data_IF_612975031352
#
_entry.id   IF_612975031352
#
_cell.length_a   1.000
_cell.length_b   1.000
_cell.length_c   1.000
_cell.angle_alpha   90.00
_cell.angle_beta   90.00
_cell.angle_gamma   90.00
#
_symmetry.space_group_name_H-M   'P 1'
#
loop_
_entity.id
_entity.type
_entity.pdbx_description
1 polymer ?
#
# COMPACT_ATOMS: atom_id res chain seq x y z
N UNK A 1 -43.85 8.47 13.60
CA UNK A 1 -42.53 7.92 13.35
C UNK A 1 -42.60 7.13 11.86
N UNK A 2 -41.73 7.67 11.24
CA UNK A 2 -41.93 7.05 9.55
C UNK A 2 -41.64 5.39 9.80
N UNK A 3 -42.19 4.82 9.13
CA UNK A 3 -41.59 3.24 9.07
C UNK A 3 -39.94 2.78 8.18
N UNK A 4 -38.94 2.54 8.84
CA UNK A 4 -37.40 1.98 8.69
C UNK A 4 -37.95 1.55 6.76
N UNK A 5 -37.31 2.30 6.18
CA UNK A 5 -37.08 1.76 4.49
C UNK A 5 -35.57 1.72 4.40
N UNK A 6 -35.34 0.94 3.07
CA UNK A 6 -34.49 1.05 2.37
C UNK A 6 -33.82 2.38 1.63
N UNK A 7 -34.91 3.41 1.31
CA UNK A 7 -34.53 4.86 0.78
C UNK A 7 -33.92 5.38 2.19
N UNK A 8 -34.13 5.26 3.47
CA UNK A 8 -33.40 5.99 4.95
C UNK A 8 -32.28 5.31 5.05
N UNK A 9 -31.89 4.56 4.54
CA UNK A 9 -31.04 3.91 5.43
C UNK A 9 -29.78 4.27 4.27
N UNK A 10 -30.16 4.06 2.57
CA UNK A 10 -29.49 4.94 1.87
C UNK A 10 -29.42 6.52 2.21
N UNK A 11 -30.08 7.47 2.69
CA UNK A 11 -30.03 8.67 3.07
C UNK A 11 -29.16 8.88 3.97
N UNK A 12 -28.99 8.04 5.20
CA UNK A 12 -28.29 8.20 6.31
C UNK A 12 -26.76 8.13 5.57
N UNK A 13 -27.15 7.09 4.59
CA UNK A 13 -25.17 6.84 4.22
C UNK A 13 -24.90 8.04 3.13
N UNK A 14 -25.78 9.00 2.45
CA UNK A 14 -25.70 9.64 1.33
C UNK A 14 -25.39 11.23 2.00
N UNK A 15 -26.27 11.73 3.13
CA UNK A 15 -26.59 12.94 3.72
C UNK A 15 -26.09 12.80 5.44
N UNK A 16 -25.42 11.62 5.69
CA UNK A 16 -24.79 11.82 6.88
C UNK A 16 -25.52 11.99 8.39
N UNK A 17 -27.17 12.06 7.93
CA UNK A 17 -28.53 12.43 8.76
C UNK A 17 -28.61 11.35 10.05
N UNK A 18 -27.70 11.26 11.49
CA UNK A 18 -27.60 10.78 12.02
C UNK A 18 -29.25 10.48 12.78
N UNK A 19 -30.27 11.53 13.23
CA UNK A 19 -30.97 11.72 13.35
C UNK A 19 -32.45 10.48 13.02
N UNK A 20 -31.90 9.75 11.87
CA UNK A 20 -32.51 9.24 11.08
C UNK A 20 -31.85 7.31 11.67
N UNK A 21 -31.59 7.44 12.14
CA UNK A 21 -30.48 5.80 12.08
C UNK A 21 -31.43 5.38 13.68
N UNK A 22 -31.82 6.83 14.29
CA UNK A 22 -32.58 6.35 15.50
C UNK A 22 -33.74 4.93 14.83
N UNK A 23 -34.49 5.15 14.40
CA UNK A 23 -35.51 4.26 13.35
C UNK A 23 -35.10 3.08 13.01
N UNK A 24 -33.73 2.98 13.06
CA UNK A 24 -33.47 1.08 12.80
C UNK A 24 -32.90 0.46 14.21
N UNK A 25 -32.89 1.41 15.17
CA UNK A 25 -31.99 0.62 16.66
C UNK A 25 -32.93 -0.75 17.15
N UNK A 26 -34.25 -0.60 16.25
CA UNK A 26 -35.08 -2.04 16.57
C UNK A 26 -34.98 -3.06 15.12
N UNK A 27 -33.95 -2.75 14.76
CA UNK A 27 -33.98 -3.30 13.23
C UNK A 27 -33.94 -5.20 13.24
N UNK A 28 -34.07 -5.72 14.54
CA UNK A 28 -34.15 -7.24 14.99
C UNK A 28 -35.27 -7.64 15.23
N UNK A 29 -36.69 -6.55 15.01
CA UNK A 29 -37.85 -6.78 14.78
C UNK A 29 -38.45 -7.20 13.46
N UNK A 30 -37.59 -6.92 12.38
CA UNK A 30 -37.85 -7.56 11.22
C UNK A 30 -37.10 -8.74 10.83
N UNK A 31 -37.69 -9.03 9.91
CA UNK A 31 -37.04 -10.78 9.77
C UNK A 31 -35.77 -10.46 8.43
N UNK A 32 -35.20 -12.03 8.85
CA UNK A 32 -33.89 -11.58 8.33
C UNK A 32 -33.51 -10.93 6.69
N UNK A 33 -34.81 -11.06 5.78
CA UNK A 33 -34.93 -11.12 4.41
C UNK A 33 -34.53 -9.38 4.56
N UNK A 34 -35.81 -8.45 5.30
CA UNK A 34 -35.93 -7.56 5.76
C UNK A 34 -35.30 -6.74 6.42
N UNK A 35 -34.43 -7.59 7.36
CA UNK A 35 -33.11 -6.68 7.61
C UNK A 35 -32.16 -6.23 6.75
N UNK A 36 -31.99 -7.58 5.78
CA UNK A 36 -30.55 -7.47 4.94
C UNK A 36 -30.87 -6.79 4.12
N UNK A 37 -32.20 -5.94 3.50
CA UNK A 37 -32.69 -5.10 2.37
C UNK A 37 -32.10 -4.10 2.78
N UNK A 38 -33.12 -3.56 4.16
CA UNK A 38 -33.01 -2.56 5.13
C UNK A 38 -31.59 -2.17 5.07
N UNK A 39 -30.79 -2.85 5.47
CA UNK A 39 -29.17 -2.84 5.84
C UNK A 39 -28.25 -1.95 4.75
N UNK A 40 -28.67 -3.31 3.83
CA UNK A 40 -27.86 -3.00 1.97
C UNK A 40 -27.96 -1.68 2.13
N UNK A 41 -29.11 -1.11 1.36
CA UNK A 41 -29.92 0.41 1.61
C UNK A 41 -29.17 0.94 -0.14
N UNK A 42 -29.73 0.03 -0.92
CA UNK A 42 -28.98 1.06 -2.75
C UNK A 42 -29.98 2.24 -2.47
N UNK A 43 -28.35 2.72 -3.51
CA UNK A 43 -29.40 3.92 -4.30
C UNK A 43 -29.99 3.36 -5.87
N UNK A 44 -30.88 3.98 -6.34
CA UNK A 44 -30.84 3.40 -7.68
C UNK A 44 -29.91 3.15 -8.93
N UNK A 45 -29.05 3.65 -8.63
CA UNK A 45 -27.68 2.66 -9.66
C UNK A 45 -27.03 1.36 -8.94
N UNK A 46 -27.51 0.93 -7.63
CA UNK A 46 -26.88 0.04 -7.07
C UNK A 46 -25.97 0.33 -5.99
N UNK A 47 -25.50 2.03 -5.65
CA UNK A 47 -24.46 2.03 -4.78
C UNK A 47 -24.59 1.58 -3.24
N UNK A 48 -24.21 0.71 -2.60
CA UNK A 48 -24.78 0.76 -1.01
C UNK A 48 -24.45 1.95 -0.36
N UNK A 49 -25.51 1.58 0.68
CA UNK A 49 -25.42 3.12 1.85
C UNK A 49 -23.86 3.34 2.04
N UNK A 50 -23.42 1.61 3.10
CA UNK A 50 -21.91 2.17 3.83
C UNK A 50 -20.72 2.55 3.22
N UNK A 51 -21.03 2.34 1.39
CA UNK A 51 -20.22 3.27 0.54
C UNK A 51 -20.33 4.86 0.43
N UNK A 52 -21.64 4.97 0.35
CA UNK A 52 -21.96 6.35 0.52
C UNK A 52 -21.06 6.95 1.77
N UNK A 53 -21.87 6.62 2.79
CA UNK A 53 -20.99 6.86 4.15
C UNK A 53 -19.62 7.00 3.95
N UNK A 54 -19.02 6.33 3.60
CA UNK A 54 -17.85 6.31 3.50
C UNK A 54 -16.62 7.06 2.31
N UNK A 55 -17.43 7.34 1.51
CA UNK A 55 -17.18 8.40 -0.13
C UNK A 55 -17.50 9.15 0.46
N UNK A 56 -18.15 9.67 1.28
CA UNK A 56 -18.96 11.01 1.67
C UNK A 56 -18.65 11.81 3.07
N UNK A 57 -17.58 10.81 3.65
CA UNK A 57 -16.68 11.07 5.30
C UNK A 57 -17.87 11.13 6.31
N UNK A 58 -18.57 10.50 6.34
CA UNK A 58 -19.80 10.75 7.45
C UNK A 58 -19.46 9.60 8.17
N UNK A 59 -18.29 9.67 9.39
CA UNK A 59 -18.04 8.57 10.62
C UNK A 59 -18.93 8.29 10.94
N UNK A 60 -20.26 9.06 11.81
CA UNK A 60 -21.04 8.57 12.68
C UNK A 60 -22.05 7.37 12.12
N UNK A 61 -22.49 8.17 10.48
CA UNK A 61 -23.40 7.05 9.74
C UNK A 61 -22.74 5.95 9.14
N UNK A 62 -21.29 5.41 9.20
CA UNK A 62 -20.01 4.23 9.02
C UNK A 62 -20.18 3.61 10.58
N UNK A 63 -20.33 4.30 11.67
CA UNK A 63 -20.18 3.46 12.74
C UNK A 63 -21.54 3.50 13.29
N UNK A 64 -22.75 4.12 12.76
CA UNK A 64 -24.21 3.33 12.44
C UNK A 64 -24.73 1.93 12.00
N UNK A 65 -24.22 2.29 10.77
CA UNK A 65 -23.78 0.55 9.38
C UNK A 65 -23.33 -0.32 10.42
N UNK A 66 -21.84 0.37 10.50
CA UNK A 66 -21.18 -1.29 11.00
C UNK A 66 -21.79 -1.78 12.51
N UNK A 67 -22.06 -1.26 13.17
CA UNK A 67 -22.58 -1.48 14.58
C UNK A 67 -24.10 -2.22 13.95
N UNK A 68 -25.10 -1.69 13.03
CA UNK A 68 -26.06 -2.42 12.64
C UNK A 68 -25.98 -3.84 12.25
N UNK A 69 -24.91 -4.10 11.17
CA UNK A 69 -24.36 -5.03 10.57
C UNK A 69 -23.97 -6.24 11.28
N UNK A 70 -23.08 -5.75 12.59
CA UNK A 70 -22.63 -6.47 13.75
C UNK A 70 -23.37 -7.19 15.06
N UNK A 71 -24.74 -6.19 14.62
CA UNK A 71 -26.09 -6.71 15.78
C UNK A 71 -26.85 -7.82 15.23
N UNK A 72 -27.24 -7.94 14.02
CA UNK A 72 -27.99 -8.72 13.00
C UNK A 72 -28.04 -10.27 13.24
N UNK A 73 -28.61 -11.14 13.55
CA UNK A 73 -28.28 -12.54 13.47
C UNK A 73 -28.70 -12.74 12.10
N UNK A 74 -27.80 -12.48 11.29
CA UNK A 74 -27.27 -12.88 9.56
C UNK A 74 -26.36 -13.90 9.60
N UNK A 75 -26.49 -14.32 8.48
CA UNK A 75 -25.58 -15.69 8.32
C UNK A 75 -24.20 -14.76 7.75
N UNK A 76 -23.09 -15.40 8.21
CA UNK A 76 -21.66 -14.52 7.92
C UNK A 76 -21.68 -13.77 6.64
N UNK A 77 -21.78 -14.61 5.44
CA UNK A 77 -21.69 -14.35 4.54
C UNK A 77 -22.40 -13.32 3.55
N UNK A 78 -23.32 -13.62 4.37
CA UNK A 78 -24.39 -12.30 4.27
C UNK A 78 -23.53 -10.80 4.98
N UNK A 79 -23.35 -11.05 5.94
CA UNK A 79 -22.70 -9.75 6.73
C UNK A 79 -21.60 -9.26 5.88
N UNK A 80 -20.40 -10.46 5.48
CA UNK A 80 -19.43 -9.83 4.61
C UNK A 80 -19.19 -9.60 3.65
N UNK A 81 -20.75 -9.90 2.65
CA UNK A 81 -21.61 -8.91 1.52
C UNK A 81 -21.83 -7.60 1.92
N UNK A 82 -22.78 -7.03 3.21
CA UNK A 82 -23.18 -5.54 3.64
C UNK A 82 -21.56 -4.82 4.10
N UNK A 83 -21.01 -5.12 4.64
CA UNK A 83 -19.50 -4.79 4.96
C UNK A 83 -18.75 -4.74 3.63
N UNK A 84 -18.57 -5.52 2.39
CA UNK A 84 -17.51 -5.10 1.90
C UNK A 84 -18.27 -4.05 0.81
N UNK A 85 -20.01 -3.50 0.74
CA UNK A 85 -20.83 -2.61 0.27
C UNK A 85 -20.09 -1.93 -1.46
N UNK A 86 -19.93 -3.61 -1.88
CA UNK A 86 -19.16 -3.42 -3.06
C UNK A 86 -19.96 -2.35 -4.45
N UNK A 87 -19.52 -2.11 -5.15
CA UNK A 87 -19.61 -1.30 -6.03
C UNK A 87 -20.24 -2.36 -7.48
N UNK A 88 -20.56 -1.60 -9.06
CA UNK A 88 -20.58 -2.80 -9.45
C UNK A 88 -18.84 -3.00 -10.59
N UNK A 89 -18.01 -2.27 -10.15
CA UNK A 89 -16.84 -2.24 -10.33
C UNK A 89 -15.91 -3.11 -9.61
N UNK A 90 -16.75 -3.67 -8.58
CA UNK A 90 -15.87 -4.18 -7.16
C UNK A 90 -15.18 -3.34 -6.21
N UNK A 91 -15.02 -2.08 -6.16
CA UNK A 91 -14.83 -0.96 -5.34
C UNK A 91 -15.67 -1.07 -4.17
N UNK A 92 -15.26 -1.57 -2.56
CA UNK A 92 -15.43 -1.79 -1.95
C UNK A 92 -15.82 -0.42 -0.87
N UNK A 93 -16.70 -0.62 0.32
CA UNK A 93 -16.75 0.57 1.19
C UNK A 93 -15.35 1.19 1.94
N UNK A 94 -14.30 -0.21 2.28
CA UNK A 94 -12.65 0.12 2.51
C UNK A 94 -12.16 0.76 1.53
N UNK A 95 -12.29 0.51 0.20
CA UNK A 95 -11.27 0.79 -0.85
C UNK A 95 -11.33 1.92 -0.90
N UNK A 96 -12.53 2.52 -0.97
CA UNK A 96 -13.25 4.37 -1.62
C UNK A 96 -12.45 5.06 -0.17
N UNK A 97 -12.98 4.84 1.30
CA UNK A 97 -12.41 5.18 2.10
C UNK A 97 -10.84 5.52 2.14
N UNK A 98 -10.30 4.30 1.95
CA UNK A 98 -8.58 4.27 1.44
C UNK A 98 -8.42 5.27 1.01
N UNK A 99 -8.77 5.01 -0.54
CA UNK A 99 -8.60 6.02 -1.90
C UNK A 99 -8.90 7.28 -1.39
N UNK A 100 -9.82 8.04 -0.83
CA UNK A 100 -10.00 9.01 -0.02
C UNK A 100 -9.31 10.04 1.02
N UNK A 101 -8.65 8.90 1.80
CA UNK A 101 -7.42 9.05 2.88
C UNK A 101 -8.30 9.25 4.54
N UNK A 102 -9.22 8.97 4.12
CA UNK A 102 -10.19 8.96 5.46
C UNK A 102 -10.11 8.39 6.54
N UNK A 103 -8.69 8.11 6.86
CA UNK A 103 -8.18 7.13 7.99
C UNK A 103 -8.94 6.88 9.40
N UNK A 104 -9.53 7.92 9.93
CA UNK A 104 -10.36 7.67 11.07
C UNK A 104 -11.72 7.18 10.47
N UNK A 105 -12.23 6.57 9.48
CA UNK A 105 -12.98 5.93 9.10
C UNK A 105 -12.86 4.44 8.35
N UNK A 106 -11.58 4.59 8.09
CA UNK A 106 -10.71 2.78 7.56
C UNK A 106 -10.29 2.67 9.07
N UNK A 107 -9.97 3.18 10.76
CA UNK A 107 -9.84 2.62 11.88
C UNK A 107 -11.42 1.69 12.06
N UNK A 108 -12.56 2.12 11.94
CA UNK A 108 -13.63 2.05 12.06
C UNK A 108 -14.28 0.71 11.68
N UNK A 109 -14.19 0.92 10.43
CA UNK A 109 -13.90 0.00 9.11
C UNK A 109 -13.62 -1.89 9.63
N UNK A 110 -11.77 -1.49 9.75
CA UNK A 110 -11.25 -2.12 10.64
C UNK A 110 -11.24 -2.91 11.34
N UNK A 111 -11.68 -2.14 12.35
CA UNK A 111 -12.05 -2.78 13.79
C UNK A 111 -13.47 -3.65 13.59
N UNK A 112 -14.26 -3.02 12.87
CA UNK A 112 -15.48 -3.77 12.89
C UNK A 112 -15.32 -5.42 11.98
N UNK A 113 -14.39 -5.24 11.19
CA UNK A 113 -14.00 -6.32 10.24
C UNK A 113 -13.34 -7.55 11.23
N UNK A 114 -12.09 -6.90 12.42
CA UNK A 114 -11.23 -7.72 12.99
C UNK A 114 -12.08 -8.11 14.29
N UNK A 115 -13.71 -7.62 14.31
CA UNK A 115 -14.74 -7.80 15.97
C UNK A 115 -15.23 -9.72 15.70
N UNK A 116 -14.91 -10.00 16.48
CA UNK A 116 -15.75 -11.55 16.92
C UNK A 116 -17.31 -11.60 16.37
N UNK A 117 -18.05 -10.52 16.76
CA UNK A 117 -19.22 -10.83 16.80
C UNK A 117 -19.63 -11.02 14.95
N UNK A 118 -18.66 -10.49 13.87
CA UNK A 118 -19.30 -10.88 12.25
C UNK A 118 -18.80 -12.30 12.40
N UNK A 119 -18.27 -13.48 13.06
CA UNK A 119 -17.85 -14.68 12.83
C UNK A 119 -16.88 -15.01 11.88
N UNK A 120 -16.53 -13.79 10.87
CA UNK A 120 -15.57 -14.01 9.69
C UNK A 120 -14.44 -15.11 9.90
N UNK A 121 -14.35 -16.09 9.36
CA UNK A 121 -12.64 -16.55 8.67
C UNK A 121 -11.57 -15.66 8.50
N UNK A 122 -10.49 -16.05 9.00
CA UNK A 122 -10.03 -15.77 8.55
C UNK A 122 -9.10 -15.00 7.04
N UNK A 123 -9.05 -16.03 6.34
CA UNK A 123 -9.74 -15.68 5.07
C UNK A 123 -10.58 -14.43 4.37
N UNK A 124 -11.57 -14.65 4.79
CA UNK A 124 -12.57 -13.90 4.68
C UNK A 124 -12.17 -12.51 5.17
N UNK A 125 -11.73 -12.08 6.29
CA UNK A 125 -11.20 -10.91 6.90
C UNK A 125 -10.06 -10.20 6.13
N UNK A 126 -9.03 -11.30 5.45
CA UNK A 126 -8.22 -11.27 4.65
C UNK A 126 -8.73 -10.60 3.44
N UNK A 127 -9.68 -11.40 2.67
CA UNK A 127 -10.06 -10.91 1.39
C UNK A 127 -10.47 -9.31 1.38
N UNK A 128 -11.87 -8.82 2.48
CA UNK A 128 -12.07 -7.64 3.30
C UNK A 128 -10.91 -6.99 3.34
N UNK A 129 -9.93 -6.92 4.00
CA UNK A 129 -8.49 -6.28 3.91
C UNK A 129 -7.95 -6.33 2.46
N UNK A 130 -7.57 -6.85 2.28
CA UNK A 130 -6.88 -6.93 0.48
C UNK A 130 -7.62 -6.03 -0.57
N UNK A 131 -9.27 -5.91 -0.23
CA UNK A 131 -10.35 -5.37 -0.89
C UNK A 131 -10.48 -4.99 -2.69
N UNK A 132 -9.78 -6.54 -3.03
CA UNK A 132 -9.14 -6.36 -4.56
C UNK A 132 -10.54 -5.37 -5.49
N UNK A 133 -10.16 -4.58 -6.02
CA UNK A 133 -11.32 -4.38 -7.21
C UNK A 133 -11.16 -5.55 -8.46
N UNK A 134 -12.20 -5.22 -9.51
CA UNK A 134 -12.65 -6.17 -10.46
C UNK A 134 -11.25 -6.70 -11.12
N UNK A 135 -10.31 -5.88 -11.60
CA UNK A 135 -9.30 -4.94 -12.25
C UNK A 135 -8.06 -5.70 -11.62
N UNK A 136 -8.08 -6.77 -10.20
CA UNK A 136 -6.98 -7.21 -9.15
C UNK A 136 -6.57 -6.17 -8.38
N UNK A 137 -6.47 -4.62 -8.73
CA UNK A 137 -5.91 -3.68 -7.57
C UNK A 137 -6.28 -3.72 -6.13
N UNK A 138 -5.57 -4.49 -5.24
CA UNK A 138 -5.35 -4.26 -4.11
C UNK A 138 -5.68 -3.27 -3.32
N UNK A 139 -6.28 -2.30 -2.09
CA UNK A 139 -6.58 -1.10 -1.61
C UNK A 139 -4.98 -0.83 -0.95
N UNK A 140 -3.93 -1.43 -0.82
CA UNK A 140 -3.11 -1.30 -0.61
C UNK A 140 -1.99 -0.44 -1.59
N UNK A 141 -1.98 -1.08 -2.94
CA UNK A 141 -1.68 -0.43 -4.18
C UNK A 141 -2.17 0.68 -4.39
N UNK A 142 -3.38 0.78 -4.27
CA UNK A 142 -4.12 1.97 -4.69
C UNK A 142 -3.78 3.05 -3.70
N UNK A 143 -3.65 3.10 -2.52
CA UNK A 143 -3.41 4.03 -1.24
C UNK A 143 -2.05 4.29 -1.09
N UNK A 144 -1.16 3.62 -1.49
CA UNK A 144 0.58 4.13 -1.90
C UNK A 144 0.48 4.69 -3.26
N UNK A 145 -0.87 4.88 -4.40
CA UNK A 145 -0.63 5.72 -5.45
C UNK A 145 -1.31 6.89 -5.11
N UNK A 146 -2.15 7.10 -4.36
CA UNK A 146 -2.86 8.24 -3.67
C UNK A 146 -2.21 9.04 -3.17
N UNK A 147 -1.55 8.34 -1.74
CA UNK A 147 -1.07 9.19 -1.23
C UNK A 147 -1.19 9.83 -0.27
N UNK A 148 -1.91 8.86 0.73
CA UNK A 148 -2.14 9.03 2.34
C UNK A 148 -1.56 8.07 3.32
N UNK A 149 -0.66 8.51 4.03
CA UNK A 149 0.60 7.70 4.55
C UNK A 149 -0.35 7.46 5.72
N UNK A 150 -0.84 7.99 6.30
CA UNK A 150 -2.12 7.78 7.66
C UNK A 150 -2.87 6.30 7.50
N UNK A 151 -3.41 6.69 6.38
CA UNK A 151 -4.17 5.60 6.15
C UNK A 151 -3.66 3.99 5.52
N UNK A 152 -2.11 4.14 5.47
CA UNK A 152 -1.20 2.97 4.96
C UNK A 152 -0.77 2.34 6.07
N UNK A 153 -0.68 3.55 6.86
CA UNK A 153 -0.03 3.36 8.60
C UNK A 153 -1.18 2.66 9.15
N UNK A 154 -2.32 2.70 8.87
CA UNK A 154 -3.15 2.01 9.61
C UNK A 154 -3.22 0.69 8.91
N UNK A 155 -3.28 0.34 7.84
CA UNK A 155 -3.42 -0.80 6.55
C UNK A 155 -2.40 -1.54 7.04
N UNK A 156 -0.92 -1.52 7.28
CA UNK A 156 0.10 -1.94 7.73
C UNK A 156 0.32 -2.72 9.52
N UNK A 157 -0.86 -1.28 9.92
CA UNK A 157 -0.58 -2.25 11.48
C UNK A 157 -2.05 -3.37 11.25
N UNK A 158 -2.60 -3.04 10.87
CA UNK A 158 -3.95 -4.52 10.31
C UNK A 158 -3.23 -5.48 9.78
N UNK A 159 -2.89 -5.64 9.21
CA UNK A 159 -1.83 -7.13 8.30
C UNK A 159 -0.83 -7.26 9.49
N UNK A 160 0.09 -6.30 10.08
CA UNK A 160 1.13 -6.73 11.39
C UNK A 160 0.13 -7.71 12.12
N UNK A 161 -1.12 -6.87 12.64
CA UNK A 161 -2.03 -7.71 14.07
C UNK A 161 -2.07 -8.75 14.10
N UNK A 162 -2.17 -9.67 14.87
CA UNK A 162 -2.10 -10.90 15.65
C UNK A 162 -4.01 -11.42 15.40
N UNK A 163 -4.83 -10.28 15.12
CA UNK A 163 -6.08 -10.84 14.81
C UNK A 163 -6.45 -11.62 14.06
N UNK A 164 -5.41 -11.77 12.59
CA UNK A 164 -5.71 -12.14 11.12
C UNK A 164 -5.00 -13.90 11.30
N UNK A 165 -3.82 -14.25 12.65
CA UNK A 165 -3.24 -15.24 12.31
C UNK A 165 -2.47 -15.37 10.98
N UNK A 166 -2.39 -14.74 10.52
CA UNK A 166 -1.84 -15.05 9.00
C UNK A 166 -0.25 -15.48 9.50
N UNK A 167 0.37 -16.49 8.33
CA UNK A 167 1.35 -16.69 8.04
C UNK A 167 2.50 -15.60 7.57
N UNK A 168 3.58 -16.00 8.07
CA UNK A 168 4.63 -14.93 7.36
C UNK A 168 4.61 -14.63 5.76
N UNK A 169 4.35 -15.81 4.54
CA UNK A 169 4.15 -15.79 3.65
C UNK A 169 2.38 -14.83 3.20
N UNK A 170 1.67 -15.12 3.93
CA UNK A 170 0.59 -14.53 3.59
C UNK A 170 0.60 -12.75 4.03
N UNK A 171 1.13 -12.49 5.35
CA UNK A 171 1.76 -11.24 5.61
C UNK A 171 2.55 -10.72 4.15
N UNK A 172 3.15 -11.53 3.56
CA UNK A 172 3.98 -10.92 2.80
C UNK A 172 3.12 -10.45 1.69
N UNK A 173 2.28 -11.88 1.16
CA UNK A 173 2.02 -11.11 -0.27
C UNK A 173 0.64 -10.22 0.34
N UNK A 174 -0.01 -9.73 1.32
CA UNK A 174 -0.68 -8.65 1.65
C UNK A 174 0.10 -7.40 1.41
N UNK A 175 1.17 -7.58 1.89
CA UNK A 175 2.20 -6.26 2.01
C UNK A 175 2.79 -5.78 0.58
N UNK A 176 2.66 -6.88 -0.54
CA UNK A 176 3.44 -6.89 -1.67
C UNK A 176 2.28 -5.95 -2.65
N UNK A 177 0.85 -6.43 -2.14
CA UNK A 177 -0.24 -5.53 -2.99
C UNK A 177 -0.18 -5.49 -3.91
N UNK A 178 0.61 -6.79 -4.99
CA UNK A 178 0.44 -7.37 -6.33
C UNK A 178 -1.11 -6.34 -6.91
N UNK A 179 -0.65 -5.58 -8.01
CA UNK A 179 -2.29 -5.29 -8.61
C UNK A 179 -2.71 -6.20 -9.99
N UNK A 180 -3.18 -6.15 -10.47
CA UNK A 180 -3.60 -6.23 -11.95
C UNK A 180 -2.46 -6.63 -12.98
N UNK A 181 -1.39 -5.23 -12.80
CA UNK A 181 -0.24 -5.85 -13.22
C UNK A 181 0.90 -6.26 -12.67
N UNK A 182 0.54 -7.10 -12.11
CA UNK A 182 1.90 -7.50 -11.11
C UNK A 182 2.81 -6.39 -10.57
N UNK A 183 2.27 -5.40 -10.47
CA UNK A 183 2.96 -3.89 -9.98
C UNK A 183 2.73 -4.44 -8.41
N UNK A 184 3.65 -4.14 -7.39
CA UNK A 184 4.01 -3.84 -6.04
C UNK A 184 3.61 -2.35 -5.58
N UNK A 185 2.97 -2.55 -4.27
CA UNK A 185 2.45 -1.40 -3.57
C UNK A 185 3.43 -0.11 -3.43
N UNK A 186 5.00 -0.85 -2.70
CA UNK A 186 5.98 -0.17 -2.79
C UNK A 186 6.55 0.51 -3.93
N UNK A 187 6.41 -0.12 -5.38
CA UNK A 187 6.83 0.39 -6.67
C UNK A 187 5.81 1.48 -7.21
N UNK A 188 4.26 1.18 -6.44
CA UNK A 188 3.69 2.84 -6.96
C UNK A 188 4.22 3.88 -5.93
N UNK A 189 3.96 3.63 -4.56
CA UNK A 189 4.58 4.69 -3.62
C UNK A 189 5.85 5.58 -4.26
N UNK A 190 7.25 4.74 -4.72
CA UNK A 190 7.93 4.89 -4.81
C UNK A 190 8.13 5.96 -6.47
N UNK A 191 7.10 5.23 -7.69
CA UNK A 191 6.59 6.04 -8.53
C UNK A 191 5.96 7.16 -8.96
N UNK A 192 5.49 7.18 -7.52
CA UNK A 192 4.21 8.59 -7.73
C UNK A 192 4.79 9.64 -6.69
N UNK A 193 6.36 8.96 -6.03
CA UNK A 193 6.53 10.55 -5.35
C UNK A 193 6.23 10.77 -3.94
N UNK A 194 5.98 9.36 -3.26
CA UNK A 194 5.37 9.85 -1.29
C UNK A 194 6.27 9.39 -0.37
N UNK A 195 7.24 9.73 0.02
CA UNK A 195 8.51 9.21 0.61
C UNK A 195 7.44 8.84 2.34
N UNK A 196 7.14 9.52 2.74
CA UNK A 196 6.39 8.98 3.78
C UNK A 196 5.91 7.51 4.11
N UNK A 197 4.98 7.21 2.62
CA UNK A 197 4.36 6.14 2.58
C UNK A 197 5.74 4.85 2.21
N UNK A 198 6.62 4.89 1.48
CA UNK A 198 7.79 4.53 1.33
C UNK A 198 8.03 4.30 2.82
N UNK A 199 8.59 4.85 3.54
CA UNK A 199 9.02 4.62 5.15
C UNK A 199 7.79 3.40 6.07
N UNK A 200 6.67 3.86 5.34
CA UNK A 200 5.77 3.11 6.09
C UNK A 200 5.15 2.07 6.14
N UNK A 201 5.48 1.59 4.64
CA UNK A 201 6.01 0.12 3.89
C UNK A 201 7.41 -0.54 4.67
N UNK A 202 8.14 0.36 4.44
CA UNK A 202 9.52 -0.64 4.89
C UNK A 202 10.23 -0.89 5.86
N UNK A 203 9.52 0.28 6.59
CA UNK A 203 9.89 0.34 8.01
C UNK A 203 9.33 -1.01 9.03
N UNK A 204 8.20 -1.77 8.76
CA UNK A 204 7.75 -2.92 9.28
C UNK A 204 8.45 -4.25 8.56
N UNK A 205 8.85 -4.26 7.51
CA UNK A 205 9.32 -5.10 6.65
C UNK A 205 10.55 -5.44 7.27
N UNK A 206 11.14 -3.88 7.91
CA UNK A 206 13.11 -4.51 8.30
C UNK A 206 12.69 -4.71 9.96
N UNK A 207 12.00 -4.29 10.67
CA UNK A 207 11.61 -4.39 11.79
C UNK A 207 11.76 -5.85 12.95
N UNK A 208 11.12 -6.78 12.58
CA UNK A 208 11.18 -8.52 12.49
C UNK A 208 9.84 -8.06 12.90
N UNK A 209 9.25 -7.54 12.91
CA UNK A 209 7.76 -7.84 13.65
C UNK A 209 6.95 -8.68 12.38
N UNK A 210 7.05 -8.58 11.24
CA UNK A 210 6.43 -9.83 10.36
C UNK A 210 6.92 -11.13 10.19
N UNK A 211 8.14 -11.53 11.24
CA UNK A 211 8.69 -12.68 11.16
C UNK A 211 9.44 -13.44 9.55
N UNK A 212 9.79 -12.15 8.95
CA UNK A 212 9.54 -12.82 7.35
C UNK A 212 11.44 -13.04 7.03
N UNK A 213 11.12 -14.37 6.64
CA UNK A 213 12.48 -14.83 6.02
C UNK A 213 13.53 -13.69 5.27
N UNK A 214 14.42 -13.78 4.76
CA UNK A 214 15.34 -13.00 4.46
C UNK A 214 14.93 -13.00 2.77
N UNK A 215 14.45 -14.12 1.68
CA UNK A 215 13.73 -13.74 1.19
C UNK A 215 12.90 -13.29 0.79
N UNK A 216 11.73 -13.36 1.63
CA UNK A 216 10.03 -12.36 1.69
C UNK A 216 10.67 -11.13 1.46
N UNK A 217 11.56 -10.84 2.80
CA UNK A 217 12.31 -9.29 2.64
C UNK A 217 12.82 -8.78 1.66
N UNK A 218 13.90 -9.68 0.99
CA UNK A 218 13.84 -8.97 -0.47
C UNK A 218 13.27 -8.98 -1.46
N UNK A 219 12.22 -9.48 -1.71
CA UNK A 219 10.99 -9.49 -2.15
C UNK A 219 10.58 -8.07 -2.48
N UNK A 220 9.99 -8.26 -1.43
CA UNK A 220 8.91 -6.97 -0.74
C UNK A 220 10.13 -5.53 -1.04
N UNK A 221 11.08 -5.82 -0.73
CA UNK A 221 12.21 -4.74 -0.79
C UNK A 221 12.42 -3.97 -2.16
N UNK A 222 13.00 -5.21 -3.00
CA UNK A 222 13.01 -4.88 -4.36
C UNK A 222 11.34 -4.11 -5.34
N UNK A 223 10.36 -5.17 -4.62
CA UNK A 223 9.21 -4.52 -5.11
C UNK A 223 8.69 -3.90 -6.36
N UNK A 224 8.91 -5.10 -7.28
CA UNK A 224 9.10 -5.16 -8.52
C UNK A 224 7.54 -4.55 -9.09
N UNK A 225 7.89 -4.42 -10.85
CA UNK A 225 7.05 -4.13 -11.96
C UNK A 225 6.65 -5.26 -12.42
N UNK A 226 5.66 -5.32 -13.68
CA UNK A 226 5.61 -6.58 -14.22
C UNK A 226 6.71 -6.54 -15.05
N UNK A 227 7.36 -5.67 -15.33
CA UNK A 227 8.52 -5.17 -16.39
C UNK A 227 9.86 -5.57 -15.54
N UNK A 228 9.86 -5.55 -14.40
CA UNK A 228 11.19 -6.24 -13.79
C UNK A 228 11.74 -4.82 -13.21
N UNK A 229 11.15 -3.86 -13.09
CA UNK A 229 11.84 -2.60 -12.65
C UNK A 229 11.37 -2.28 -11.15
N UNK A 230 12.56 -2.30 -10.53
CA UNK A 230 12.43 -2.33 -9.10
C UNK A 230 11.38 -0.77 -8.33
N UNK A 231 11.58 -0.68 -7.18
CA UNK A 231 11.08 0.15 -6.58
C UNK A 231 11.82 0.94 -6.45
N UNK A 232 13.40 1.38 -6.75
CA UNK A 232 14.06 1.71 -5.97
C UNK A 232 14.70 3.07 -7.68
N UNK A 233 14.20 1.90 -8.65
CA UNK A 233 14.57 2.25 -10.14
C UNK A 233 13.63 2.96 -10.38
N UNK A 234 12.07 2.68 -10.22
CA UNK A 234 11.05 3.61 -10.32
C UNK A 234 11.07 5.40 -9.87
N UNK A 235 11.49 4.74 -8.48
CA UNK A 235 12.01 6.77 -7.47
C UNK A 235 13.14 7.06 -8.73
N UNK A 236 14.22 6.34 -8.62
CA UNK A 236 15.70 6.91 -9.73
C UNK A 236 15.02 7.66 -10.68
N UNK A 237 14.15 6.91 -12.28
CA UNK A 237 13.56 7.20 -13.09
C UNK A 237 13.13 8.50 -13.15
N UNK A 238 12.19 8.81 -12.04
CA UNK A 238 11.22 9.40 -12.04
C UNK A 238 11.61 10.84 -11.38
N UNK A 239 13.02 10.84 -10.99
CA UNK A 239 13.93 11.81 -10.21
C UNK A 239 13.35 12.48 -8.63
N UNK A 240 12.62 11.43 -7.75
CA UNK A 240 11.66 11.76 -6.96
C UNK A 240 13.36 11.24 -5.47
N UNK A 241 14.08 12.14 -5.32
CA UNK A 241 15.32 12.48 -4.13
C UNK A 241 14.95 11.74 -2.61
N UNK A 242 13.52 12.72 -2.24
CA UNK A 242 13.03 12.24 -1.29
C UNK A 242 12.62 11.28 -0.91
N UNK A 243 11.98 10.20 -2.40
CA UNK A 243 11.62 9.22 -1.67
C UNK A 243 12.90 8.41 -1.59
N UNK A 244 14.05 8.31 -2.72
CA UNK A 244 15.41 7.59 -2.39
C UNK A 244 15.92 7.96 -0.90
N UNK A 245 16.20 9.39 -0.08
CA UNK A 245 16.22 9.48 0.92
C UNK A 245 15.66 8.48 1.77
N UNK A 246 14.08 8.72 1.72
CA UNK A 246 13.74 8.12 2.65
C UNK A 246 13.67 6.31 2.96
N UNK A 247 13.95 5.75 1.70
CA UNK A 247 14.42 4.64 1.16
C UNK A 247 15.42 3.84 1.75
N UNK A 248 16.32 4.64 1.17
CA UNK A 248 17.56 4.42 1.98
C UNK A 248 17.91 4.77 2.99
N UNK A 249 17.35 5.65 4.13
CA UNK A 249 17.64 5.96 5.39
C UNK A 249 16.95 4.37 6.02
N UNK A 250 15.49 4.12 6.13
CA UNK A 250 15.44 2.61 6.22
C UNK A 250 15.99 1.75 5.95
N UNK A 251 17.20 1.31 4.78
CA UNK A 251 17.40 -0.15 4.20
C UNK A 251 19.02 0.49 5.42
N UNK A 252 19.58 1.54 5.67
CA UNK A 252 20.71 1.79 6.09
C UNK A 252 20.65 1.73 7.20
N UNK A 253 19.12 1.81 8.05
CA UNK A 253 19.22 1.48 9.53
C UNK A 253 20.44 0.24 10.27
N UNK A 254 20.90 0.46 11.29
CA UNK A 254 21.50 -0.82 12.28
C UNK A 254 20.59 -1.72 12.59
N UNK A 255 19.38 -1.44 12.65
CA UNK A 255 18.36 -2.24 13.24
C UNK A 255 17.81 -3.91 11.70
N UNK A 256 18.36 -3.28 10.82
CA UNK A 256 18.02 -3.71 9.39
C UNK A 256 18.72 -5.49 9.83
N UNK A 257 17.90 -6.08 10.01
CA UNK A 257 18.82 -8.21 9.81
C UNK A 257 19.42 -8.17 8.42
N UNK A 258 19.68 -7.50 7.75
CA UNK A 258 19.76 -7.81 6.30
C UNK A 258 21.59 -7.55 6.11
N UNK A 259 21.84 -8.58 5.74
CA UNK A 259 23.64 -8.28 5.35
C UNK A 259 23.94 -7.14 4.57
N UNK A 260 25.11 -6.68 4.60
CA UNK A 260 25.59 -5.94 3.47
C UNK A 260 25.72 -6.51 2.01
N UNK A 261 25.77 -7.48 1.77
CA UNK A 261 25.32 -8.63 0.51
C UNK A 261 24.45 -7.97 0.21
N UNK A 262 23.41 -8.55 1.13
CA UNK A 262 21.79 -8.28 0.72
C UNK A 262 21.40 -6.69 0.26
N UNK A 263 21.56 -5.79 0.92
CA UNK A 263 21.63 -4.69 0.65
C UNK A 263 22.61 -3.88 -0.78
N UNK A 264 23.41 -4.88 -0.91
CA UNK A 264 24.54 -4.42 -2.20
C UNK A 264 23.27 -4.91 -3.26
N UNK A 265 22.73 -6.16 -3.33
CA UNK A 265 22.67 -6.69 -4.37
C UNK A 265 21.00 -5.96 -4.60
N UNK A 266 20.17 -5.46 -3.51
CA UNK A 266 18.93 -4.82 -3.97
C UNK A 266 19.22 -3.68 -4.65
N UNK A 267 20.16 -2.80 -4.08
CA UNK A 267 20.93 -1.41 -4.73
C UNK A 267 21.66 -1.76 -6.11
N UNK A 268 22.28 -2.83 -6.34
CA UNK A 268 22.47 -3.48 -7.28
C UNK A 268 21.80 -4.05 -8.46
N UNK A 269 20.42 -4.20 -8.03
CA UNK A 269 19.42 -4.86 -9.01
C UNK A 269 19.29 -4.02 -10.29
N UNK A 270 19.28 -4.94 -11.47
CA UNK A 270 19.11 -4.79 -12.91
C UNK A 270 17.75 -5.05 -13.52
N UNK A 271 17.42 -3.83 -14.01
CA UNK A 271 16.32 -3.91 -15.19
C UNK A 271 16.08 -5.00 -15.89
N UNK A 272 15.36 -4.91 -16.40
CA UNK A 272 15.33 -6.34 -17.75
C UNK A 272 15.98 -5.45 -18.70
N UNK A 273 16.29 -4.45 -19.12
CA UNK A 273 17.22 -4.06 -19.98
C UNK A 273 18.52 -3.20 -19.20
N UNK A 274 19.23 -4.27 -18.53
CA UNK A 274 20.72 -4.25 -17.37
C UNK A 274 20.77 -2.94 -16.78
N UNK A 275 19.68 -1.96 -16.75
CA UNK A 275 20.47 -0.99 -15.74
C UNK A 275 19.87 -0.97 -14.39
N UNK A 276 20.64 -0.22 -13.73
CA UNK A 276 20.72 -0.40 -12.28
C UNK A 276 19.87 1.05 -12.03
N UNK A 277 19.49 1.06 -10.85
CA UNK A 277 18.25 2.23 -10.54
C UNK A 277 19.45 3.63 -9.96
N UNK A 278 21.16 3.35 -9.95
CA UNK A 278 21.98 4.70 -10.05
C UNK A 278 22.24 4.57 -11.46
N UNK A 279 22.18 3.82 -12.60
CA UNK A 279 22.51 4.14 -13.72
C UNK A 279 21.62 4.99 -14.44
N UNK A 280 20.28 4.86 -14.09
CA UNK A 280 19.01 5.53 -14.52
C UNK A 280 19.05 7.03 -14.24
N UNK A 281 19.37 7.03 -13.38
CA UNK A 281 19.72 8.49 -12.77
C UNK A 281 20.04 9.27 -13.51
N UNK A 282 21.54 8.92 -13.74
CA UNK A 282 22.55 9.03 -14.01
C UNK A 282 22.24 9.56 -15.54
N UNK A 283 21.35 8.64 -16.10
CA UNK A 283 21.11 8.82 -17.70
C UNK A 283 20.26 10.04 -17.42
N UNK A 284 19.49 10.67 -16.77
CA UNK A 284 18.33 10.98 -17.01
C UNK A 284 18.92 12.33 -16.20
N UNK A 285 19.97 12.78 -15.90
CA UNK A 285 20.44 14.06 -15.03
C UNK A 285 20.04 14.15 -14.12
N UNK A 286 19.18 13.46 -13.49
CA UNK A 286 18.51 13.85 -11.60
C UNK A 286 19.75 13.70 -10.60
N UNK A 287 20.60 14.68 -10.38
CA UNK A 287 21.37 15.39 -9.81
C UNK A 287 21.25 15.14 -8.19
N UNK A 288 20.18 14.99 -7.20
CA UNK A 288 19.73 15.20 -6.49
C UNK A 288 19.48 13.79 -6.09
N UNK A 289 18.61 13.18 -7.05
CA UNK A 289 18.78 11.64 -6.58
C UNK A 289 20.33 10.79 -6.53
N UNK A 290 21.26 11.18 -7.32
CA UNK A 290 22.62 10.68 -7.60
C UNK A 290 23.30 11.10 -6.16
N UNK A 291 23.59 11.52 -5.90
CA UNK A 291 23.28 12.79 -4.17
C UNK A 291 22.75 11.77 -3.02
N UNK A 292 22.15 11.64 -3.68
CA UNK A 292 21.56 10.82 -1.77
C UNK A 292 21.46 9.18 -1.89
N UNK A 293 21.68 8.91 -3.53
CA UNK A 293 22.41 7.33 -3.04
C UNK A 293 23.36 7.32 -3.56
N UNK A 294 24.60 8.31 -3.53
CA UNK A 294 25.87 8.03 -3.25
C UNK A 294 26.36 8.24 -1.73
N UNK A 295 25.81 9.52 -1.39
CA UNK A 295 26.24 9.51 0.04
C UNK A 295 25.54 8.89 1.17
N UNK A 296 24.44 7.96 0.45
CA UNK A 296 23.70 6.95 1.88
C UNK A 296 24.75 5.92 1.31
N UNK A 297 25.08 5.42 0.21
CA UNK A 297 25.95 4.20 -0.13
C UNK A 297 27.40 4.56 0.95
N UNK A 298 27.99 5.18 0.39
CA UNK A 298 29.44 6.06 1.09
C UNK A 298 29.49 5.77 2.60
N UNK A 299 28.17 6.31 3.37
CA UNK A 299 28.05 6.42 4.75
C UNK A 299 28.20 5.46 5.39
N UNK A 300 26.94 4.36 4.81
CA UNK A 300 26.48 3.45 5.34
C UNK A 300 27.01 1.85 4.94
N UNK A 301 27.18 2.15 3.75
CA UNK A 301 28.02 0.57 3.15
C UNK A 301 29.33 0.70 2.74
N UNK A 302 29.73 -0.37 3.77
CA UNK A 302 31.65 -0.58 3.10
C UNK A 302 31.53 -1.25 1.72
N UNK A 303 31.70 -1.11 1.01
CA UNK A 303 31.76 -1.63 -0.77
C UNK A 303 33.02 -1.88 -1.35
N UNK A 304 33.55 -3.40 -1.70
CA UNK A 304 34.31 -3.15 -2.77
C UNK A 304 34.66 -2.78 -4.06
N UNK A 305 35.64 -2.16 -4.38
CA UNK A 305 35.76 -1.92 -5.46
C UNK A 305 35.38 -2.68 -7.20
N UNK A 306 34.80 -3.85 -6.93
CA UNK A 306 34.29 -4.32 -7.87
C UNK A 306 32.64 -4.29 -7.53
N UNK A 307 32.20 -4.40 -6.20
CA UNK A 307 30.70 -3.64 -6.22
C UNK A 307 30.02 -2.44 -6.27
N UNK A 308 30.85 -1.25 -5.91
CA UNK A 308 30.80 -0.19 -6.93
C UNK A 308 30.53 -0.17 -8.21
N UNK A 309 31.66 -0.82 -8.83
CA UNK A 309 31.53 -1.23 -10.23
C UNK A 309 29.92 -2.05 -10.82
N UNK A 310 29.69 -2.59 -10.22
CA UNK A 310 28.50 -3.41 -10.01
C UNK A 310 26.97 -2.13 -10.22
N UNK A 311 27.09 -1.37 -9.25
CA UNK A 311 25.85 -0.03 -9.05
C UNK A 311 26.24 0.72 -10.11
N UNK A 312 27.05 1.19 -10.74
CA UNK A 312 27.51 1.70 -12.23
C UNK A 312 27.38 1.28 -13.44
N UNK A 313 27.37 -0.61 -13.17
CA UNK A 313 27.05 -0.91 -14.96
C UNK A 313 25.38 -0.83 -15.39
N UNK A 314 25.76 -0.66 -16.69
CA UNK A 314 24.79 -0.44 -17.40
C UNK A 314 25.26 -1.39 -18.44
N UNK A 315 23.87 -1.80 -19.50
CA UNK A 315 23.27 -2.78 -20.23
C UNK A 315 24.09 -2.99 -21.17
N UNK A 316 24.85 -2.09 -22.36
CA UNK A 316 26.36 -2.06 -23.13
C UNK A 316 27.30 -1.70 -22.71
N UNK A 317 27.56 -2.80 -21.62
CA UNK A 317 28.65 -2.11 -20.53
C UNK A 317 29.34 -0.79 -20.49
N UNK A 318 28.61 0.31 -21.20
CA UNK A 318 29.09 1.67 -21.32
C UNK A 318 28.52 1.69 -18.80
N UNK A 319 29.73 2.28 -18.65
CA UNK A 319 28.99 2.67 -16.95
C UNK A 319 28.26 3.92 -16.73
N UNK A 320 27.60 3.91 -15.70
CA UNK A 320 26.95 5.17 -15.36
C UNK A 320 27.55 6.97 -15.22
N UNK A 321 28.78 6.33 -14.88
CA UNK A 321 29.78 7.43 -15.38
C UNK A 321 29.97 7.96 -16.61
N UNK A 322 30.26 6.98 -17.20
CA UNK A 322 30.57 7.16 -18.83
C UNK A 322 29.24 7.32 -19.61
N UNK A 323 28.44 7.18 -19.60
CA UNK A 323 26.78 7.84 -19.50
C UNK A 323 26.26 8.99 -19.29
N UNK A 324 26.95 9.43 -18.12
CA UNK A 324 26.44 10.45 -17.46
C UNK A 324 27.74 11.30 -18.41
N UNK A 325 28.83 11.82 -18.66
CA UNK A 325 29.64 12.21 -19.12
C UNK A 325 29.24 12.64 -20.64
N UNK A 326 28.84 11.21 -21.74
CA UNK A 326 28.53 11.30 -22.72
C UNK A 326 27.27 12.19 -23.01
N UNK A 327 26.17 12.18 -22.05
CA UNK A 327 25.37 13.27 -21.92
C UNK A 327 25.22 14.76 -20.94
N UNK A 328 26.70 14.87 -21.07
CA UNK A 328 27.07 16.81 -20.62
C UNK A 328 26.67 16.59 -18.92
N UNK A 329 26.61 15.57 -18.39
CA UNK A 329 25.94 15.74 -16.78
C UNK A 329 27.20 16.47 -16.09
N UNK A 330 28.24 17.30 -16.14
CA UNK A 330 29.28 17.19 -15.50
C UNK A 330 28.93 16.72 -13.54
N UNK A 331 28.11 17.88 -13.25
CA UNK A 331 28.36 17.57 -12.31
C UNK A 331 27.71 16.20 -10.81
N UNK A 332 27.42 15.57 -12.02
CA UNK A 332 26.77 13.64 -11.51
C UNK A 332 28.70 13.01 -11.68
N UNK A 333 29.25 13.40 -13.03
CA UNK A 333 30.51 13.20 -13.25
C UNK A 333 31.30 13.18 -12.11
N UNK A 334 31.55 14.83 -11.21
CA UNK A 334 32.51 15.19 -10.57
C UNK A 334 31.82 13.95 -9.20
N UNK A 335 30.61 13.69 -8.93
CA UNK A 335 29.92 12.81 -7.35
C UNK A 335 30.23 11.57 -7.61
N UNK A 336 30.05 11.06 -8.56
CA UNK A 336 30.87 9.65 -8.87
C UNK A 336 31.92 9.81 -9.34
N UNK A 337 32.88 10.34 -9.66
CA UNK A 337 34.54 10.25 -8.98
C UNK A 337 34.72 9.79 -7.73
N UNK A 338 33.87 11.08 -7.13
CA UNK A 338 34.35 11.01 -5.89
C UNK A 338 33.48 9.79 -4.76
N UNK A 339 32.75 8.86 -5.54
CA UNK A 339 32.54 7.41 -4.86
C UNK A 339 33.58 6.19 -4.86
N UNK A 340 34.55 6.84 -6.01
CA UNK A 340 35.99 6.21 -5.80
C UNK A 340 36.30 5.07 -7.23
N UNK A 341 35.28 5.19 -8.09
CA UNK A 341 35.63 4.12 -8.91
C UNK A 341 36.32 5.22 -10.63
N UNK A 342 37.84 5.16 -9.91
CA UNK A 342 38.98 5.47 -11.15
C UNK A 342 39.03 4.40 -12.01
N UNK A 343 39.23 4.41 -13.53
CA UNK A 343 39.33 3.68 -14.21
C UNK A 343 40.08 2.19 -14.12
#
# INVERSE_FOLDING_TARGET
>A
MTKPSASLMYLLGAYGHYGHAEAFFDIKVFDKNKQKELIAGKMGNGTPALYLACSNRHLEAVSALMAMITNVDLDPDVKKELLAGRQKDGTSSLFIACQKGYHEIVTVLIAGIFSGDLNLSNGEKTELLAGKRKDGCPILNMVCQTGHPETVTVLIAAICSDHLKLTHTEKAELLAGKNGDDSFALYMACQTGHPEIVTALIAPICSGDLNLNNHEKSWLLAGKSSYGYSALYAACYKGHHKVVIAFMAEICRGDLNLSNHEKVELLAEKSKYGCSALYIACHNGHLDVVNALVSAICSNLSLSKSKKAELLAGADGVSALERASALGHDKIVEVLRALGVQR
#
